data_IF_792927478132
#
_entry.id   IF_792927478132
#
_cell.length_a   1.000
_cell.length_b   1.000
_cell.length_c   1.000
_cell.angle_alpha   90.00
_cell.angle_beta   90.00
_cell.angle_gamma   90.00
#
_symmetry.space_group_name_H-M   'P 1'
#
loop_
_entity.id
_entity.type
_entity.pdbx_description
1 polymer ?
#
# COMPACT_ATOMS: atom_id res chain seq x y z
N UNK A 1 -26.95 2.16 -4.55
CA UNK A 1 -26.13 2.68 -3.63
C UNK A 1 -24.91 2.75 -4.67
N UNK A 2 -24.54 3.92 -5.46
CA UNK A 2 -23.41 4.38 -5.96
C UNK A 2 -21.83 4.42 -5.77
N UNK A 3 -20.83 4.11 -6.60
CA UNK A 3 -19.82 3.78 -6.03
C UNK A 3 -18.77 4.79 -6.79
N UNK A 4 -17.77 5.41 -6.41
CA UNK A 4 -17.13 6.25 -6.90
C UNK A 4 -15.55 5.65 -7.00
N UNK A 5 -14.99 5.72 -7.84
CA UNK A 5 -13.36 5.06 -8.00
C UNK A 5 -12.69 5.87 -8.65
N UNK A 6 -11.60 6.67 -7.86
CA UNK A 6 -10.61 7.21 -8.59
C UNK A 6 -9.75 6.60 -8.59
N UNK A 7 -8.90 6.72 -9.75
CA UNK A 7 -7.47 6.30 -10.23
C UNK A 7 -6.17 7.17 -10.32
N UNK A 8 -5.25 6.22 -9.98
CA UNK A 8 -3.77 6.62 -10.03
C UNK A 8 -2.66 5.72 -10.28
N UNK A 9 -1.96 5.96 -10.75
CA UNK A 9 -0.89 4.96 -11.28
C UNK A 9 0.32 5.61 -10.04
N UNK A 10 1.24 5.33 -9.27
CA UNK A 10 2.08 5.60 -8.92
C UNK A 10 3.00 5.78 -10.11
N UNK A 11 4.34 6.65 -9.57
CA UNK A 11 5.43 6.12 -10.45
C UNK A 11 7.11 6.38 -9.19
N UNK A 12 8.02 6.22 -9.66
CA UNK A 12 9.17 6.16 -8.69
C UNK A 12 9.58 7.85 -8.49
N UNK A 13 8.67 8.90 -9.13
CA UNK A 13 7.96 9.92 -8.15
C UNK A 13 9.45 10.91 -9.45
N UNK A 14 9.63 12.25 -9.01
CA UNK A 14 10.08 13.13 -9.83
C UNK A 14 11.86 13.13 -9.19
N UNK A 15 13.07 12.95 -10.93
CA UNK A 15 13.92 12.99 -10.94
C UNK A 15 15.14 13.63 -9.97
N UNK A 16 14.73 14.92 -9.40
CA UNK A 16 15.48 15.75 -8.95
C UNK A 16 14.63 15.56 -7.23
N UNK A 17 13.88 14.46 -6.92
CA UNK A 17 13.68 14.70 -5.47
C UNK A 17 14.27 13.19 -4.89
N UNK A 18 15.12 13.89 -3.64
CA UNK A 18 15.83 12.84 -2.74
C UNK A 18 15.41 11.73 -2.55
N UNK A 19 13.73 11.11 -2.28
CA UNK A 19 12.93 10.40 -1.58
C UNK A 19 12.40 9.51 -3.07
N UNK A 20 13.16 9.79 -4.24
CA UNK A 20 12.38 9.56 -5.55
C UNK A 20 12.80 7.93 -5.17
N UNK A 21 11.90 6.74 -5.76
CA UNK A 21 12.47 5.31 -5.89
C UNK A 21 13.82 5.04 -6.60
N UNK A 22 14.88 4.48 -6.44
CA UNK A 22 15.60 4.54 -7.85
C UNK A 22 15.27 3.45 -9.07
N UNK A 23 15.83 3.56 -9.58
CA UNK A 23 15.42 2.51 -11.49
C UNK A 23 15.99 1.41 -10.82
N UNK A 24 15.37 0.13 -11.13
CA UNK A 24 16.10 -0.90 -11.22
C UNK A 24 17.20 -1.06 -12.07
N UNK A 25 18.74 -1.45 -11.28
CA UNK A 25 19.47 -1.95 -11.90
C UNK A 25 19.83 -2.66 -13.39
N UNK A 26 19.40 -2.57 -14.74
CA UNK A 26 19.76 -3.83 -15.26
C UNK A 26 21.07 -4.62 -15.43
N UNK A 27 20.75 -6.05 -14.97
CA UNK A 27 22.20 -6.66 -15.02
C UNK A 27 21.79 -7.25 -16.50
N UNK A 28 22.70 -7.80 -16.64
CA UNK A 28 22.89 -8.86 -17.98
C UNK A 28 22.99 -9.95 -17.90
N UNK A 29 21.73 -10.71 -18.20
CA UNK A 29 21.03 -12.01 -18.10
C UNK A 29 22.22 -13.04 -18.07
N UNK A 30 23.10 -12.76 -19.22
CA UNK A 30 24.05 -13.95 -19.09
C UNK A 30 25.37 -13.40 -19.06
N UNK A 31 25.68 -12.86 -17.74
CA UNK A 31 26.93 -12.70 -17.09
C UNK A 31 26.59 -12.45 -15.66
N UNK A 32 26.90 -13.38 -15.19
CA UNK A 32 25.88 -14.04 -13.12
C UNK A 32 26.82 -12.79 -12.60
N UNK A 33 28.37 -12.57 -12.97
CA UNK A 33 29.27 -12.19 -12.19
C UNK A 33 28.89 -10.59 -11.87
N UNK A 34 27.78 -9.89 -12.81
CA UNK A 34 27.24 -8.41 -12.60
C UNK A 34 26.31 -8.44 -11.96
N UNK A 35 25.88 -9.72 -11.41
CA UNK A 35 24.95 -9.45 -10.30
C UNK A 35 24.92 -9.00 -8.50
N UNK A 36 24.71 -8.08 -8.29
CA UNK A 36 25.06 -7.37 -7.27
C UNK A 36 23.59 -7.39 -6.57
N UNK A 37 23.65 -7.67 -5.18
CA UNK A 37 22.84 -8.10 -4.56
C UNK A 37 22.40 -6.40 -3.87
N UNK A 38 21.23 -5.83 -4.15
CA UNK A 38 20.77 -4.72 -3.68
C UNK A 38 19.22 -4.95 -2.99
N UNK A 39 19.20 -3.70 -2.13
CA UNK A 39 18.31 -3.12 -0.80
C UNK A 39 17.45 -2.87 -1.51
N UNK A 40 15.92 -3.38 -1.27
CA UNK A 40 14.66 -2.98 -2.07
C UNK A 40 14.20 -1.49 -1.16
N UNK A 41 13.96 -0.57 -1.94
CA UNK A 41 13.76 0.84 -1.10
C UNK A 41 12.19 0.90 -0.69
N UNK A 42 11.95 0.25 0.37
CA UNK A 42 10.70 -0.27 0.96
C UNK A 42 10.11 1.05 1.33
N UNK A 43 10.83 2.27 1.87
CA UNK A 43 10.79 3.36 2.58
C UNK A 43 10.58 3.95 1.51
N UNK A 44 10.85 4.93 0.45
CA UNK A 44 10.70 5.39 -0.61
C UNK A 44 9.06 4.68 -1.75
N UNK A 45 9.34 3.26 -1.26
CA UNK A 45 8.23 2.47 -2.18
C UNK A 45 6.71 2.88 -1.31
N UNK A 46 7.02 3.11 -0.30
CA UNK A 46 5.74 3.28 0.72
C UNK A 46 5.50 4.88 0.80
N UNK A 47 6.00 5.60 0.24
CA UNK A 47 6.07 6.75 -0.05
C UNK A 47 5.38 7.22 -0.99
N UNK A 48 5.67 6.68 -2.29
CA UNK A 48 4.59 7.11 -3.32
C UNK A 48 3.72 6.58 -3.14
N UNK A 49 3.40 5.49 -2.67
CA UNK A 49 1.77 5.16 -1.81
C UNK A 49 0.97 6.09 -1.31
N UNK A 50 1.65 6.44 -0.28
CA UNK A 50 1.02 7.32 0.43
C UNK A 50 1.11 8.95 0.23
N UNK A 51 1.63 9.18 -0.75
CA UNK A 51 2.00 10.09 -1.83
C UNK A 51 0.26 10.30 -2.84
N UNK A 52 0.31 9.02 -3.49
CA UNK A 52 -0.59 9.28 -4.23
C UNK A 52 -2.09 9.09 -3.52
N UNK A 53 -2.07 8.33 -2.42
CA UNK A 53 -3.57 8.67 -1.43
C UNK A 53 -3.97 9.71 -1.22
N UNK A 54 -2.69 10.49 -0.69
CA UNK A 54 -2.99 12.20 0.23
C UNK A 54 -3.27 12.64 -0.98
N UNK A 55 -2.36 12.82 -2.37
CA UNK A 55 -2.75 13.55 -3.40
C UNK A 55 -4.44 13.36 -3.98
N UNK A 56 -5.16 11.67 -4.03
CA UNK A 56 -6.27 11.38 -4.56
C UNK A 56 -7.52 11.80 -3.39
N UNK A 57 -7.28 11.79 -2.07
CA UNK A 57 -8.08 12.56 -1.10
C UNK A 57 -8.21 13.90 -0.91
N UNK A 58 -7.39 14.82 -1.39
CA UNK A 58 -7.54 16.17 -1.67
C UNK A 58 -8.71 16.65 -2.95
N UNK A 59 -8.33 15.37 -3.92
CA UNK A 59 -9.05 15.75 -4.78
C UNK A 59 -10.48 15.57 -4.98
N UNK A 60 -10.97 13.96 -4.60
CA UNK A 60 -11.85 13.51 -3.53
C UNK A 60 -13.10 14.72 -2.73
N UNK A 61 -11.93 15.18 -1.94
CA UNK A 61 -12.34 16.11 -0.85
C UNK A 61 -13.21 17.63 -1.84
N UNK A 62 -12.54 18.34 -2.65
CA UNK A 62 -13.27 18.99 -4.24
C UNK A 62 -14.85 18.55 -3.91
N UNK A 63 -14.56 16.89 -4.88
CA UNK A 63 -15.94 16.38 -5.36
C UNK A 63 -17.03 16.66 -4.43
N UNK A 64 -16.82 16.08 -3.35
CA UNK A 64 -17.47 15.91 -2.11
C UNK A 64 -18.24 17.53 -1.96
N UNK A 65 -16.68 18.17 -1.77
CA UNK A 65 -17.82 20.18 -1.49
C UNK A 65 -18.07 20.24 -2.53
N UNK A 66 -18.04 20.11 -3.82
CA UNK A 66 -18.89 20.60 -4.87
C UNK A 66 -19.98 19.92 -5.20
N UNK A 67 -20.69 18.93 -4.46
CA UNK A 67 -21.86 18.22 -4.87
C UNK A 67 -21.45 17.03 -5.64
N UNK A 68 -20.56 17.10 -6.56
CA UNK A 68 -20.39 16.02 -7.29
C UNK A 68 -20.69 14.27 -6.93
N UNK A 69 -19.99 13.99 -5.87
CA UNK A 69 -19.96 13.10 -4.90
C UNK A 69 -20.93 13.23 -3.84
N UNK A 70 -22.29 12.12 -3.76
CA UNK A 70 -22.96 12.43 -2.72
C UNK A 70 -22.76 11.69 -1.59
N UNK A 71 -23.24 12.09 -0.47
CA UNK A 71 -22.71 12.13 0.98
C UNK A 71 -23.26 10.59 1.00
N UNK A 72 -23.61 9.73 0.60
CA UNK A 72 -24.51 8.29 0.54
C UNK A 72 -23.89 7.17 -0.54
N UNK A 73 -22.83 8.06 -1.69
CA UNK A 73 -21.76 6.89 -2.29
C UNK A 73 -21.01 6.18 -1.50
N UNK A 74 -20.14 5.52 -2.06
CA UNK A 74 -19.18 4.64 -1.46
C UNK A 74 -17.88 5.15 -2.11
N UNK A 75 -16.65 5.72 -1.74
CA UNK A 75 -15.35 6.46 -2.28
C UNK A 75 -14.12 5.34 -2.45
N UNK A 76 -13.68 4.90 -3.14
CA UNK A 76 -12.35 3.97 -3.57
C UNK A 76 -11.97 4.53 -4.42
N UNK A 77 -10.23 4.60 -3.65
CA UNK A 77 -9.13 4.91 -4.32
C UNK A 77 -8.14 3.76 -5.08
N UNK A 78 -8.42 3.67 -6.22
CA UNK A 78 -7.64 2.87 -6.87
C UNK A 78 -6.00 3.52 -7.08
N UNK A 79 -4.95 2.51 -6.79
CA UNK A 79 -3.67 2.72 -6.73
C UNK A 79 -3.17 1.24 -7.96
N UNK A 80 -2.30 1.63 -8.58
CA UNK A 80 -1.41 1.05 -9.37
C UNK A 80 -0.15 1.61 -8.88
N UNK A 81 0.35 0.94 -8.64
CA UNK A 81 2.23 0.03 -8.21
C UNK A 81 2.54 -0.19 -9.41
N UNK A 82 2.44 -0.56 -10.54
CA UNK A 82 2.96 -1.60 -11.36
C UNK A 82 4.27 -0.28 -12.17
N UNK A 83 4.08 0.88 -12.26
CA UNK A 83 5.36 1.80 -12.70
C UNK A 83 6.46 1.94 -11.57
N UNK A 84 6.34 1.63 -10.08
CA UNK A 84 7.23 1.63 -9.42
C UNK A 84 8.50 0.42 -9.04
N UNK A 85 9.26 1.19 -9.76
CA UNK A 85 10.70 0.00 -9.77
C UNK A 85 10.53 -0.82 -8.16
N UNK A 86 11.08 -1.90 -8.81
CA UNK A 86 11.35 -3.06 -7.25
C UNK A 86 9.81 -3.36 -6.31
N UNK A 87 8.47 -2.85 -7.14
CA UNK A 87 7.27 -2.56 -6.41
C UNK A 87 7.17 -4.44 -6.47
N UNK A 88 7.18 -5.41 -7.18
CA UNK A 88 6.89 -6.72 -6.91
C UNK A 88 7.68 -7.47 -6.08
N UNK A 89 8.92 -6.97 -5.66
CA UNK A 89 9.79 -7.38 -4.48
C UNK A 89 9.52 -7.32 -3.32
N UNK A 90 7.94 -7.72 -3.19
CA UNK A 90 7.08 -7.94 -1.34
C UNK A 90 7.37 -8.83 -0.48
N UNK A 91 8.10 -8.13 1.01
CA UNK A 91 8.56 -9.34 1.57
C UNK A 91 7.64 -9.68 2.19
N UNK A 92 6.76 -10.54 2.87
CA UNK A 92 5.62 -10.55 3.72
C UNK A 92 4.21 -9.62 3.58
N UNK A 93 3.93 -8.41 3.76
CA UNK A 93 2.85 -8.08 3.44
C UNK A 93 2.96 -6.95 2.23
N UNK A 94 1.58 -6.67 1.59
CA UNK A 94 1.79 -5.82 0.89
C UNK A 94 2.09 -4.00 1.44
N UNK A 95 2.93 -3.60 0.36
CA UNK A 95 3.43 -1.94 1.30
C UNK A 95 2.34 -1.21 1.24
N UNK A 96 1.25 -1.37 0.59
CA UNK A 96 0.37 -0.43 0.73
C UNK A 96 -0.60 -0.36 2.11
N UNK A 97 -0.29 -1.38 2.84
CA UNK A 97 -0.63 -1.29 4.02
C UNK A 97 0.13 -0.86 5.39
N UNK A 98 1.40 -0.65 4.89
CA UNK A 98 2.42 0.20 5.47
C UNK A 98 2.48 2.13 4.88
N UNK A 99 1.32 1.69 3.97
CA UNK A 99 1.19 3.47 3.46
C UNK A 99 -0.41 4.13 4.36
N UNK A 100 -1.11 2.84 4.89
CA UNK A 100 -2.42 3.13 5.46
C UNK A 100 -2.56 3.33 6.47
N UNK A 101 -1.87 2.52 7.12
CA UNK A 101 -1.90 1.78 8.31
C UNK A 101 0.01 1.72 9.52
N UNK A 102 -0.35 2.07 10.56
CA UNK A 102 1.03 2.50 11.04
C UNK A 102 2.45 1.02 11.33
N UNK A 103 2.07 0.47 10.54
CA UNK A 103 3.10 -0.54 10.16
C UNK A 103 4.67 -0.31 9.64
N UNK A 104 5.58 -0.68 10.49
CA UNK A 104 6.63 -0.53 10.23
C UNK A 104 7.57 -1.66 9.82
N UNK A 105 8.94 -1.72 10.16
CA UNK A 105 10.07 -2.63 10.08
C UNK A 105 9.63 -4.26 10.55
N UNK A 106 9.75 -5.26 9.99
CA UNK A 106 9.31 -6.57 10.44
C UNK A 106 11.05 -6.61 11.18
N UNK A 107 10.71 -7.09 12.66
CA UNK A 107 11.74 -7.89 13.40
C UNK A 107 11.84 -8.72 13.89
N UNK A 108 13.18 -9.55 13.71
CA UNK A 108 13.13 -10.82 14.33
C UNK A 108 14.12 -10.45 15.84
N UNK A 109 13.80 -10.80 16.91
CA UNK A 109 15.09 -11.17 18.04
C UNK A 109 15.27 -12.87 17.91
N UNK A 110 16.73 -12.66 17.77
CA UNK A 110 17.76 -14.04 18.32
C UNK A 110 18.38 -14.17 19.74
N UNK A 111 18.24 -15.60 20.19
CA UNK A 111 18.91 -15.22 21.16
C UNK A 111 20.22 -15.61 20.82
N UNK A 112 21.85 -14.97 21.73
CA UNK A 112 22.92 -14.90 20.89
C UNK A 112 23.60 -16.18 21.39
N UNK A 113 23.10 -17.04 22.60
CA UNK A 113 23.91 -17.99 22.69
C UNK A 113 23.60 -19.26 21.91
N UNK A 114 22.15 -19.29 21.45
CA UNK A 114 21.92 -20.64 20.91
C UNK A 114 21.14 -20.19 19.01
N UNK A 115 21.61 -18.91 18.75
CA UNK A 115 21.40 -18.64 16.85
C UNK A 115 19.74 -18.85 16.92
N UNK A 116 19.19 -19.36 18.04
CA UNK A 116 17.33 -19.34 17.25
C UNK A 116 16.71 -18.08 17.74
N UNK A 117 16.07 -17.92 16.71
CA UNK A 117 14.85 -17.12 16.78
C UNK A 117 13.73 -17.11 18.29
N UNK A 118 14.09 -16.02 19.11
CA UNK A 118 12.86 -16.29 19.95
C UNK A 118 11.86 -15.60 20.24
N UNK A 119 11.93 -14.41 18.99
CA UNK A 119 10.56 -13.48 18.78
C UNK A 119 10.59 -12.86 17.80
N UNK A 120 9.28 -12.61 16.83
CA UNK A 120 9.58 -11.92 15.89
C UNK A 120 7.91 -11.53 15.85
N UNK A 121 8.14 -10.04 14.86
CA UNK A 121 7.13 -9.00 14.94
C UNK A 121 6.97 -8.23 14.03
N UNK A 122 6.16 -6.84 13.81
CA UNK A 122 6.30 -5.48 13.18
C UNK A 122 6.25 -4.74 13.99
N UNK A 123 7.28 -3.82 14.03
CA UNK A 123 7.18 -2.54 13.99
C UNK A 123 6.32 -1.36 14.25
N UNK A 124 5.36 -1.05 15.19
CA UNK A 124 4.40 0.01 14.67
C UNK A 124 5.09 1.35 14.38
N UNK A 125 5.02 2.24 13.25
CA UNK A 125 5.52 3.16 13.13
C UNK A 125 4.39 4.03 12.58
N UNK A 126 3.68 5.09 13.03
CA UNK A 126 3.18 6.06 12.75
C UNK A 126 3.25 7.18 11.70
N UNK A 127 4.46 6.99 10.88
CA UNK A 127 5.06 8.01 10.01
C UNK A 127 6.37 7.80 9.58
N UNK A 128 6.62 7.65 8.21
CA UNK A 128 7.73 7.79 7.18
C UNK A 128 8.53 9.00 7.70
N UNK A 129 9.58 8.70 7.82
CA UNK A 129 11.10 10.00 7.74
C UNK A 129 11.57 10.25 6.30
N UNK A 130 11.70 11.01 6.12
CA UNK A 130 11.78 11.82 4.58
C UNK A 130 13.43 11.94 4.90
N UNK A 131 14.00 12.01 3.71
CA UNK A 131 15.53 12.32 3.37
C UNK A 131 15.51 13.79 3.92
N UNK A 132 15.05 14.85 3.56
CA UNK A 132 14.39 15.95 4.28
C UNK A 132 14.51 15.73 5.83
N UNK A 133 14.55 14.98 6.63
CA UNK A 133 13.64 14.84 8.14
C UNK A 133 12.22 15.31 8.15
N UNK A 134 11.54 15.47 7.12
CA UNK A 134 9.86 15.82 7.40
C UNK A 134 9.62 14.33 7.38
N UNK A 135 8.07 14.14 8.20
CA UNK A 135 7.46 13.07 8.43
C UNK A 135 6.34 13.47 7.33
N UNK A 136 6.25 11.96 7.27
CA UNK A 136 4.38 11.58 6.21
C UNK A 136 4.05 10.49 7.41
N UNK A 137 2.89 11.30 7.44
CA UNK A 137 1.72 10.19 8.38
C UNK A 137 1.43 9.17 7.70
N UNK A 138 1.05 7.97 8.13
CA UNK A 138 1.04 6.79 7.91
C UNK A 138 -0.44 6.04 8.11
N UNK A 139 -0.72 6.84 8.78
CA UNK A 139 -2.30 6.54 9.83
C UNK A 139 -3.69 7.03 9.40
N UNK A 140 -3.66 7.17 8.06
CA UNK A 140 -5.07 7.48 7.27
C UNK A 140 -6.20 6.64 7.32
N UNK A 141 -5.76 5.07 7.84
CA UNK A 141 -6.74 4.50 8.12
C UNK A 141 -7.36 4.26 9.83
N UNK A 142 -6.52 4.67 10.48
CA UNK A 142 -6.42 4.52 11.80
C UNK A 142 -7.38 5.56 12.69
N UNK A 143 -8.22 6.45 12.14
CA UNK A 143 -9.53 7.42 12.52
C UNK A 143 -10.16 7.44 12.11
N UNK A 144 -11.38 8.11 11.95
CA UNK A 144 -12.39 8.92 11.41
C UNK A 144 -11.90 10.17 10.56
N UNK A 145 -10.38 10.49 10.17
CA UNK A 145 -9.98 11.81 9.52
C UNK A 145 -10.74 11.47 7.66
N UNK A 146 -10.68 10.17 7.35
CA UNK A 146 -10.49 10.24 5.97
C UNK A 146 -11.84 9.29 5.90
N UNK A 147 -13.17 9.23 6.91
CA UNK A 147 -14.24 8.37 7.23
C UNK A 147 -15.19 8.57 5.55
N UNK A 148 -14.72 9.15 4.79
CA UNK A 148 -15.35 9.71 3.38
C UNK A 148 -14.97 8.51 2.19
N UNK A 149 -13.43 8.32 3.11
CA UNK A 149 -13.06 7.08 1.99
C UNK A 149 -13.50 5.84 2.26
N UNK A 150 -14.22 4.98 1.47
CA UNK A 150 -14.50 3.32 1.52
C UNK A 150 -13.42 2.69 2.07
N UNK A 151 -12.49 2.69 0.92
CA UNK A 151 -11.39 1.78 1.06
C UNK A 151 -10.71 1.98 -0.32
N UNK A 152 -9.52 1.22 -0.22
CA UNK A 152 -8.16 1.38 -1.55
C UNK A 152 -8.27 0.05 -2.13
N UNK A 153 -8.70 0.04 -3.55
CA UNK A 153 -7.83 -1.20 -4.05
C UNK A 153 -6.21 -0.57 -4.42
N UNK A 154 -5.94 -2.05 -4.53
CA UNK A 154 -4.22 -1.53 -5.09
C UNK A 154 -3.80 -3.19 -5.77
N UNK A 155 -2.83 -2.84 -6.89
CA UNK A 155 -2.09 -3.58 -7.91
C UNK A 155 -0.75 -3.34 -7.44
N UNK A 156 0.06 -4.39 -8.51
CA UNK A 156 1.58 -4.05 -8.96
C UNK A 156 1.73 -4.39 -10.02
N UNK A 157 0.91 -4.96 -10.34
CA UNK A 157 1.28 -5.44 -11.72
C UNK A 157 0.32 -4.55 -12.85
N UNK A 158 1.03 -4.70 -14.21
CA UNK A 158 0.27 -3.90 -15.35
C UNK A 158 -0.52 -5.04 -16.28
N UNK A 159 -0.82 -4.51 -17.18
CA UNK A 159 -1.16 -5.93 -17.96
C UNK A 159 0.04 -6.97 -18.88
N UNK A 160 1.14 -6.06 -18.82
CA UNK A 160 1.92 -6.49 -19.56
C UNK A 160 2.57 -7.95 -18.59
N UNK A 161 2.80 -7.07 -17.33
CA UNK A 161 3.61 -8.14 -16.19
C UNK A 161 2.39 -9.20 -15.51
N UNK A 162 1.35 -8.87 -15.99
CA UNK A 162 0.07 -9.58 -15.63
C UNK A 162 0.61 -10.98 -14.79
N UNK A 163 1.08 -11.44 -13.79
CA UNK A 163 1.09 -12.90 -13.73
C UNK A 163 -0.11 -13.74 -13.51
N UNK A 164 -0.52 -14.30 -15.10
CA UNK A 164 -1.82 -15.07 -14.98
C UNK A 164 -2.16 -16.37 -14.14
N UNK A 165 -2.61 -15.95 -13.53
CA UNK A 165 -2.57 -16.57 -12.20
C UNK A 165 -3.85 -17.71 -12.48
N UNK A 166 -4.37 -17.57 -13.73
CA UNK A 166 -5.63 -18.30 -14.74
C UNK A 166 -6.72 -17.48 -13.79
N UNK A 167 -6.82 -16.48 -13.10
CA UNK A 167 -7.92 -15.98 -13.01
C UNK A 167 -7.81 -14.03 -13.36
N UNK A 168 -8.26 -13.40 -14.00
CA UNK A 168 -8.58 -12.32 -14.68
C UNK A 168 -8.47 -11.52 -12.70
N UNK A 169 -7.74 -10.23 -12.30
CA UNK A 169 -7.57 -9.67 -11.21
C UNK A 169 -7.28 -10.23 -9.82
N UNK A 170 -6.69 -11.64 -10.07
CA UNK A 170 -5.65 -12.12 -8.69
C UNK A 170 -5.04 -11.49 -8.26
N UNK A 171 -4.36 -10.20 -8.45
CA UNK A 171 -3.53 -9.43 -8.49
C UNK A 171 -3.96 -8.25 -7.47
N UNK A 172 -5.52 -8.16 -7.68
CA UNK A 172 -6.06 -6.80 -6.61
C UNK A 172 -6.30 -7.07 -5.38
N UNK A 173 -6.08 -6.17 -5.12
CA UNK A 173 -6.12 -6.47 -3.09
C UNK A 173 -6.89 -5.11 -2.88
N UNK A 174 -8.29 -5.33 -2.15
CA UNK A 174 -9.10 -4.55 -1.80
C UNK A 174 -8.88 -4.23 0.10
N UNK A 175 -8.51 -2.80 0.35
CA UNK A 175 -8.43 -2.83 1.51
C UNK A 175 -9.10 -1.51 2.26
N UNK A 176 -10.12 -2.37 3.14
CA UNK A 176 -11.22 -1.23 3.35
C UNK A 176 -10.70 -0.78 4.53
N UNK A 177 -11.41 0.61 4.80
CA UNK A 177 -11.16 1.94 5.65
C UNK A 177 -12.48 1.41 6.88
N UNK A 178 -11.66 1.16 7.91
CA UNK A 178 -12.76 0.62 8.92
C UNK A 178 -13.44 1.18 9.67
N UNK A 179 -13.30 3.12 9.47
CA UNK A 179 -13.76 3.90 9.63
C UNK A 179 -14.57 4.65 8.81
N UNK A 180 -14.80 4.24 7.91
CA UNK A 180 -15.74 4.88 6.29
C UNK A 180 -17.09 4.83 6.65
N UNK A 181 -17.90 5.99 6.36
CA UNK A 181 -19.61 6.56 6.55
C UNK A 181 -20.05 5.49 5.60
N UNK A 182 -19.31 5.10 4.26
CA UNK A 182 -20.24 4.23 3.62
C UNK A 182 -19.24 2.77 3.48
N UNK A 183 -20.05 2.09 3.99
CA UNK A 183 -18.97 0.38 3.68
C UNK A 183 -19.36 -0.17 2.22
N UNK A 184 -18.77 -0.56 2.12
CA UNK A 184 -18.62 -1.95 0.83
C UNK A 184 -18.53 -2.75 1.73
N UNK A 185 -19.68 -4.00 0.98
CA UNK A 185 -19.48 -5.42 0.99
C UNK A 185 -18.20 -6.07 0.83
N UNK A 186 -17.44 -7.11 1.74
CA UNK A 186 -16.18 -8.25 1.42
C UNK A 186 -16.00 -8.20 0.18
N UNK A 187 -17.34 -8.99 -0.61
CA UNK A 187 -16.90 -9.33 -1.87
C UNK A 187 -17.30 -8.50 -3.01
N UNK A 188 -16.99 -7.27 -3.13
CA UNK A 188 -17.62 -6.45 -3.47
C UNK A 188 -16.53 -6.03 -5.03
N UNK A 189 -15.12 -7.23 -4.63
CA UNK A 189 -14.68 -7.44 -5.67
C UNK A 189 -14.60 -9.04 -5.34
N UNK A 190 -15.28 -9.12 -6.60
CA UNK A 190 -15.25 -10.50 -6.82
C UNK A 190 -14.00 -11.25 -7.10
N UNK A 191 -13.20 -10.94 -7.07
CA UNK A 191 -11.57 -10.83 -7.47
C UNK A 191 -10.45 -10.67 -6.90
N UNK A 192 -9.37 -11.23 -6.57
CA UNK A 192 -8.23 -11.04 -6.13
C UNK A 192 -8.26 -11.13 -4.45
N UNK A 193 -7.83 -9.91 -3.32
CA UNK A 193 -7.80 -10.54 -2.19
C UNK A 193 -8.68 -9.24 -1.94
N UNK A 194 -9.08 -9.73 -0.28
CA UNK A 194 -9.96 -8.79 0.66
C UNK A 194 -9.00 -8.85 1.79
N UNK A 195 -8.36 -7.44 2.54
CA UNK A 195 -7.94 -7.46 3.70
C UNK A 195 -8.89 -7.63 5.20
N UNK A 196 -9.32 -8.34 5.24
CA UNK A 196 -10.02 -7.97 7.15
C UNK A 196 -9.18 -7.12 8.06
N UNK A 197 -9.65 -6.41 8.52
CA UNK A 197 -9.03 -5.37 9.40
C UNK A 197 -9.53 -5.37 10.40
N UNK A 198 -8.85 -5.64 11.78
CA UNK A 198 -9.55 -5.94 13.36
C UNK A 198 -8.21 -4.46 13.77
N UNK A 199 -9.04 -3.98 14.70
CA UNK A 199 -8.72 -2.49 15.69
C UNK A 199 -8.90 -2.97 17.39
N UNK A 200 -7.95 -3.60 17.44
CA UNK A 200 -7.95 -2.96 19.33
C UNK A 200 -7.24 -2.47 19.99
N UNK A 201 -7.38 -2.03 21.49
CA UNK A 201 -6.82 -1.13 21.92
C UNK A 201 -5.56 -0.21 21.33
N UNK A 202 -4.62 -1.20 21.09
CA UNK A 202 -3.54 -0.84 20.58
C UNK A 202 -2.64 -2.30 19.78
N UNK A 203 -3.15 -2.69 19.34
CA UNK A 203 -2.79 -3.72 18.26
C UNK A 203 -3.97 -3.22 16.74
N UNK A 204 -3.13 -4.00 15.53
CA UNK A 204 -3.88 -4.04 14.47
C UNK A 204 -3.50 -5.36 13.73
N UNK A 205 -4.53 -6.39 13.31
CA UNK A 205 -4.64 -7.66 13.30
C UNK A 205 -4.79 -7.51 11.60
N UNK A 206 -4.71 -7.75 10.59
CA UNK A 206 -4.80 -7.68 9.31
C UNK A 206 -4.49 -9.35 8.68
N UNK A 207 -5.87 -10.04 8.18
CA UNK A 207 -6.07 -10.74 7.73
C UNK A 207 -6.30 -10.84 6.18
N UNK A 208 -5.70 -11.64 5.39
CA UNK A 208 -5.83 -11.33 3.69
C UNK A 208 -6.45 -12.54 3.57
N UNK A 209 -7.60 -12.28 2.61
CA UNK A 209 -8.81 -13.61 2.18
C UNK A 209 -8.61 -13.69 0.46
N UNK A 210 -8.37 -14.42 0.27
CA UNK A 210 -8.71 -14.64 -1.66
C UNK A 210 -10.08 -15.19 -1.73
N UNK A 211 -9.97 -14.05 -2.96
CA UNK A 211 -11.73 -14.45 -3.15
C UNK A 211 -11.95 -15.16 -4.13
#
# INVERSE_FOLDING_TARGET
>A
LGTWIECVSATNGDPDNPDRVPEDISYDPNDPLTWEAQDVPDKQITLRYTNSFFEKQKKIMKYINSGLIKSDEAVVIAISGAKVSSARTEQGYPRILAALFPIGDRYVIFNKSTMKAVNEGIRYSGSIKKKNESLVDQLAFTSTKYDFITGVIFSMHDVWNHEYLGKLGADLIYIPNPFAKNQLPADFLRVGRYCEIYIKENEFEIITHTC
#
